data_IF_699222295711
#
_entry.id   IF_699222295711
#
_cell.length_a   1.000
_cell.length_b   1.000
_cell.length_c   1.000
_cell.angle_alpha   90.00
_cell.angle_beta   90.00
_cell.angle_gamma   90.00
#
_symmetry.space_group_name_H-M   'P 1'
#
loop_
_entity.id
_entity.type
_entity.pdbx_description
1 polymer ?
#
# COMPACT_ATOMS: atom_id res chain seq x y z
N UNK A 1 5.38 -37.12 1.77
CA UNK A 1 5.33 -35.94 0.95
C UNK A 1 5.88 -34.78 1.53
N UNK A 2 6.95 -34.34 1.16
CA UNK A 2 7.57 -33.48 1.84
C UNK A 2 7.17 -31.67 2.46
N UNK A 3 7.15 -31.47 3.45
CA UNK A 3 6.62 -30.24 3.70
C UNK A 3 7.73 -29.18 2.97
N UNK A 4 6.18 -28.51 1.99
CA UNK A 4 6.94 -27.63 1.48
C UNK A 4 6.76 -26.13 2.33
N UNK A 5 7.80 -25.70 2.83
CA UNK A 5 8.34 -24.70 4.01
C UNK A 5 7.55 -23.42 4.05
N UNK A 6 6.61 -23.56 5.41
CA UNK A 6 5.98 -21.93 5.44
C UNK A 6 5.94 -20.80 4.82
N UNK A 7 7.45 -20.69 4.47
CA UNK A 7 8.05 -19.83 3.31
C UNK A 7 7.63 -19.16 2.31
N UNK A 8 6.89 -19.80 1.26
CA UNK A 8 6.60 -19.91 0.40
C UNK A 8 4.92 -19.75 0.34
N UNK A 9 4.22 -19.63 1.57
CA UNK A 9 2.77 -19.56 1.02
C UNK A 9 2.49 -17.64 0.93
N UNK A 10 2.74 -16.94 0.09
CA UNK A 10 2.65 -15.91 -0.28
C UNK A 10 0.93 -15.63 -0.14
N UNK A 11 0.34 -15.03 1.28
CA UNK A 11 -1.00 -15.11 1.77
C UNK A 11 -1.31 -13.81 1.28
N UNK A 12 -2.48 -13.62 0.45
CA UNK A 12 -3.33 -11.98 -0.02
C UNK A 12 -3.40 -11.51 1.28
N UNK A 13 -3.55 -9.98 1.15
CA UNK A 13 -3.60 -9.26 2.73
C UNK A 13 -5.10 -9.38 2.99
N UNK A 14 -5.19 -9.10 4.36
CA UNK A 14 -6.49 -9.24 5.31
C UNK A 14 -7.79 -8.69 4.46
N UNK A 15 -7.57 -7.42 3.83
CA UNK A 15 -8.71 -7.15 2.95
C UNK A 15 -9.40 -7.60 1.69
N UNK A 16 -7.96 -8.47 1.24
CA UNK A 16 -8.67 -9.44 0.03
C UNK A 16 -8.87 -10.51 0.17
N UNK A 17 -8.36 -11.29 1.29
CA UNK A 17 -9.07 -12.39 1.78
C UNK A 17 -10.92 -12.55 2.50
N UNK A 18 -10.86 -11.09 2.87
CA UNK A 18 -12.51 -10.75 3.27
C UNK A 18 -13.39 -10.33 2.15
N UNK A 19 -12.76 -9.93 0.91
CA UNK A 19 -13.75 -9.61 -0.17
C UNK A 19 -13.60 -10.25 -1.07
N UNK A 20 -15.03 -10.35 -1.03
CA UNK A 20 -15.94 -11.19 -1.79
C UNK A 20 -15.77 -10.88 -3.46
N UNK A 21 -14.64 -11.45 -4.60
CA UNK A 21 -15.03 -11.38 -5.67
C UNK A 21 -16.25 -11.56 -6.43
N UNK A 22 -16.31 -13.05 -6.11
CA UNK A 22 -17.53 -13.62 -6.93
C UNK A 22 -18.79 -14.16 -5.94
N UNK A 23 -19.29 -13.14 -5.86
CA UNK A 23 -20.75 -13.35 -4.90
C UNK A 23 -21.71 -13.81 -5.16
N UNK A 24 -21.56 -14.80 -6.45
CA UNK A 24 -22.51 -15.29 -7.20
C UNK A 24 -22.67 -16.90 -7.01
N UNK A 25 -20.88 -17.16 -6.72
CA UNK A 25 -20.43 -18.42 -6.16
C UNK A 25 -20.18 -18.96 -5.04
N UNK A 26 -21.47 -19.79 -4.13
CA UNK A 26 -21.58 -20.18 -2.96
C UNK A 26 -20.16 -21.12 -2.53
N UNK A 27 -19.44 -21.70 -3.44
CA UNK A 27 -18.27 -22.67 -3.21
C UNK A 27 -16.79 -21.78 -3.16
N UNK A 28 -16.37 -21.83 -2.36
CA UNK A 28 -14.63 -21.14 -2.47
C UNK A 28 -13.53 -22.22 -2.28
N UNK A 29 -12.88 -22.31 -3.68
CA UNK A 29 -11.85 -23.63 -3.75
C UNK A 29 -10.74 -23.30 -2.52
N UNK A 30 -10.21 -24.12 -1.93
CA UNK A 30 -8.71 -24.11 -1.07
C UNK A 30 -7.75 -23.23 -2.01
N UNK A 31 -7.40 -23.74 -3.53
CA UNK A 31 -6.52 -23.35 -4.20
C UNK A 31 -6.81 -21.31 -4.54
N UNK A 32 -8.36 -20.81 -4.00
CA UNK A 32 -8.01 -19.25 -4.23
C UNK A 32 -7.21 -18.90 -3.25
N UNK A 33 -6.74 -19.75 -1.93
CA UNK A 33 -6.21 -18.76 -1.09
C UNK A 33 -4.92 -18.28 -0.94
N UNK A 34 -4.15 -19.38 -1.61
CA UNK A 34 -2.61 -19.50 -2.34
C UNK A 34 -2.49 -18.39 -3.27
N UNK A 35 -1.59 -17.31 -2.87
CA UNK A 35 -0.90 -16.07 -4.50
C UNK A 35 0.15 -16.85 -5.18
N UNK A 36 0.25 -16.89 -6.37
CA UNK A 36 1.50 -16.87 -6.99
C UNK A 36 2.17 -15.21 -7.32
N UNK A 37 3.60 -15.29 -7.31
CA UNK A 37 4.13 -14.09 -7.52
C UNK A 37 3.49 -13.30 -8.24
N UNK A 38 3.03 -13.22 -9.48
CA UNK A 38 2.27 -12.56 -11.01
C UNK A 38 0.84 -12.00 -10.05
N UNK A 39 0.15 -12.79 -9.26
CA UNK A 39 -1.03 -12.47 -8.33
C UNK A 39 -0.40 -11.32 -7.10
N UNK A 40 0.53 -11.44 -6.47
CA UNK A 40 1.01 -10.69 -5.68
C UNK A 40 1.26 -9.09 -6.22
N UNK A 41 1.66 -9.74 -7.47
CA UNK A 41 2.50 -8.09 -8.09
C UNK A 41 1.39 -7.64 -8.53
N UNK A 42 0.29 -7.98 -9.29
CA UNK A 42 -1.31 -7.13 -9.00
C UNK A 42 -2.04 -6.36 -7.91
N UNK A 43 -1.68 -7.17 -6.59
CA UNK A 43 -2.55 -6.63 -5.55
C UNK A 43 -1.32 -5.33 -5.47
N UNK A 44 -0.58 -5.73 -5.29
CA UNK A 44 0.56 -4.30 -5.15
C UNK A 44 0.16 -2.89 -6.15
N UNK A 45 0.35 -3.82 -7.06
CA UNK A 45 -0.72 -2.48 -8.35
C UNK A 45 -1.76 -1.57 -8.18
N UNK A 46 -2.60 -2.54 -7.74
CA UNK A 46 -3.81 -1.78 -7.14
C UNK A 46 -3.63 -1.09 -5.87
N UNK A 47 -3.12 -1.59 -4.85
CA UNK A 47 -2.69 -0.71 -3.60
C UNK A 47 -1.92 0.57 -3.96
N UNK A 48 -0.94 0.51 -4.24
CA UNK A 48 -0.16 1.40 -4.96
C UNK A 48 -0.98 2.71 -5.59
N UNK A 49 -1.90 2.09 -6.99
CA UNK A 49 -2.43 3.10 -7.36
C UNK A 49 -3.59 3.57 -5.99
N UNK A 50 -4.30 2.92 -5.25
CA UNK A 50 -4.87 3.47 -4.70
C UNK A 50 -4.01 4.66 -3.32
N UNK A 51 -3.24 4.00 -3.17
CA UNK A 51 -2.21 4.80 -2.71
C UNK A 51 -2.22 6.48 -2.90
N UNK A 52 -1.46 6.15 -4.61
CA UNK A 52 -1.00 7.52 -5.31
C UNK A 52 -2.00 7.94 -5.84
N UNK A 53 -2.78 7.76 -5.51
CA UNK A 53 -4.53 8.66 -5.97
C UNK A 53 -5.29 9.11 -4.94
N UNK A 54 -4.74 8.85 -3.58
CA UNK A 54 -5.53 9.43 -2.11
C UNK A 54 -4.40 10.43 -1.90
N UNK A 55 -5.23 11.71 -1.19
CA UNK A 55 -5.01 12.44 -0.31
C UNK A 55 -4.57 12.41 0.67
N UNK A 56 -3.71 12.72 1.36
CA UNK A 56 -3.54 12.80 2.89
C UNK A 56 -3.82 13.77 3.75
N UNK A 57 -3.80 13.55 4.82
CA UNK A 57 -3.89 14.97 5.90
C UNK A 57 -3.13 15.41 6.54
N UNK A 58 -1.54 15.15 6.26
CA UNK A 58 -0.58 16.10 6.83
C UNK A 58 -1.28 17.54 7.17
N UNK A 59 -1.33 18.53 6.33
CA UNK A 59 -2.17 19.63 7.02
C UNK A 59 -3.01 19.79 8.13
N UNK A 60 -3.73 18.14 8.29
CA UNK A 60 -4.70 18.56 9.33
C UNK A 60 -4.14 17.59 10.39
N UNK A 61 -2.85 16.81 10.41
CA UNK A 61 -2.61 16.05 11.96
C UNK A 61 -1.14 16.52 12.01
N UNK A 62 -0.66 17.07 12.68
CA UNK A 62 0.27 17.41 13.98
C UNK A 62 1.21 16.21 14.36
N UNK A 63 2.36 16.01 13.46
CA UNK A 63 2.90 15.54 13.44
C UNK A 63 3.59 14.71 14.67
N UNK A 64 3.73 16.33 15.22
CA UNK A 64 5.43 16.21 16.31
C UNK A 64 3.78 15.78 18.10
N UNK A 65 2.81 16.25 18.03
CA UNK A 65 1.43 16.22 18.79
C UNK A 65 0.99 14.75 18.88
N UNK A 66 0.73 14.13 17.43
CA UNK A 66 0.20 13.19 16.90
C UNK A 66 0.83 11.91 16.24
N UNK A 67 2.02 11.40 16.50
CA UNK A 67 2.69 10.93 15.71
C UNK A 67 2.39 9.79 14.58
N UNK A 68 1.69 9.02 15.70
CA UNK A 68 0.90 7.49 15.79
C UNK A 68 -0.41 7.92 14.51
N UNK A 69 -0.83 8.67 14.54
CA UNK A 69 -1.81 9.05 13.58
C UNK A 69 -1.12 10.03 12.58
N UNK A 70 -0.19 10.26 12.33
CA UNK A 70 0.27 11.36 11.48
C UNK A 70 0.82 9.83 10.17
N UNK A 71 1.36 8.28 11.12
CA UNK A 71 1.54 6.94 10.42
C UNK A 71 0.46 6.16 10.26
N UNK A 72 -0.62 6.64 10.48
CA UNK A 72 -2.10 5.85 10.44
C UNK A 72 -2.49 5.78 9.15
N UNK A 73 -3.60 5.06 9.05
CA UNK A 73 -4.93 5.13 7.37
C UNK A 73 -5.05 6.24 7.61
N UNK A 74 -5.02 7.23 8.75
CA UNK A 74 -6.14 8.38 8.90
C UNK A 74 -5.16 9.60 7.84
N UNK A 75 -3.60 9.29 7.74
CA UNK A 75 -3.27 10.26 6.69
C UNK A 75 -2.61 9.60 5.45
N UNK A 76 -3.53 8.47 5.73
CA UNK A 76 -3.06 7.81 4.24
C UNK A 76 -3.08 8.64 2.36
N UNK A 77 -2.01 8.59 1.97
CA UNK A 77 -2.32 9.01 0.71
C UNK A 77 -0.52 9.98 0.39
N UNK A 78 -0.98 10.73 -0.87
CA UNK A 78 0.25 11.77 -1.04
C UNK A 78 0.10 13.37 -0.29
N UNK A 79 0.94 14.09 -0.33
CA UNK A 79 1.09 15.40 0.17
C UNK A 79 0.68 15.80 -1.34
N UNK A 80 -0.34 17.25 -0.60
CA UNK A 80 -0.47 17.83 -1.95
C UNK A 80 0.61 19.15 -2.32
N UNK A 81 1.12 18.98 -3.46
CA UNK A 81 1.96 19.93 -4.17
C UNK A 81 1.71 20.72 -5.01
N UNK A 82 0.24 21.32 -5.07
CA UNK A 82 0.28 22.59 -5.97
C UNK A 82 1.01 23.63 -4.98
N UNK A 83 0.91 24.93 -5.57
CA UNK A 83 1.36 26.06 -5.68
C UNK A 83 2.55 26.31 -6.26
N UNK A 84 3.06 27.78 -5.46
CA UNK A 84 4.29 28.40 -6.65
C UNK A 84 5.71 27.87 -6.01
N UNK A 85 5.84 26.49 -6.81
CA UNK A 85 6.98 26.07 -6.08
C UNK A 85 7.90 26.00 -7.76
N UNK A 86 9.53 26.10 -7.28
CA UNK A 86 10.25 25.90 -8.72
C UNK A 86 9.77 24.45 -9.22
N UNK A 87 10.08 24.26 -10.21
CA UNK A 87 9.86 23.03 -10.74
C UNK A 87 10.81 21.97 -10.28
N UNK A 88 12.17 22.09 -9.61
CA UNK A 88 12.92 21.62 -9.23
C UNK A 88 12.25 20.89 -7.77
N UNK A 89 12.15 21.86 -6.86
CA UNK A 89 11.72 21.99 -5.65
C UNK A 89 10.00 20.90 -5.85
N UNK A 90 9.26 21.67 -6.58
CA UNK A 90 7.88 20.54 -6.58
C UNK A 90 8.58 19.16 -6.89
N UNK A 91 9.42 18.77 -7.89
CA UNK A 91 9.92 17.46 -8.05
C UNK A 91 10.20 16.31 -7.01
N UNK A 92 11.24 17.49 -6.06
CA UNK A 92 11.91 16.73 -5.01
C UNK A 92 10.82 16.51 -4.03
N UNK A 93 9.84 17.18 -3.45
CA UNK A 93 8.72 17.49 -2.75
C UNK A 93 8.04 16.00 -3.02
N UNK A 94 7.32 16.04 -4.53
CA UNK A 94 6.69 15.09 -5.08
C UNK A 94 7.46 13.43 -4.80
N UNK A 95 8.28 13.05 -4.72
CA UNK A 95 10.07 12.39 -4.65
C UNK A 95 9.51 11.75 -3.56
N UNK A 96 9.59 13.14 -2.36
CA UNK A 96 10.06 12.11 -0.61
C UNK A 96 8.58 11.74 -0.47
N UNK A 97 7.39 12.63 -0.47
CA UNK A 97 6.37 11.94 -0.56
C UNK A 97 5.83 10.77 -0.87
N UNK A 98 6.19 10.53 -2.47
CA UNK A 98 6.04 9.04 -2.96
C UNK A 98 6.65 8.36 -1.81
N UNK A 99 8.20 8.89 -1.47
CA UNK A 99 8.53 7.29 -0.99
C UNK A 99 8.35 6.98 0.50
N UNK A 100 8.03 8.01 1.08
CA UNK A 100 7.67 7.84 2.71
C UNK A 100 6.16 7.42 2.51
N UNK A 101 5.26 7.63 1.61
CA UNK A 101 4.10 6.73 1.61
C UNK A 101 4.28 5.62 0.88
N UNK A 102 5.16 5.40 0.35
CA UNK A 102 5.72 3.25 -0.25
C UNK A 102 5.69 2.65 1.12
N UNK A 103 6.47 3.45 1.94
CA UNK A 103 7.59 3.27 3.04
C UNK A 103 6.48 3.07 3.96
N UNK A 104 5.60 3.52 4.31
CA UNK A 104 4.69 3.36 5.50
C UNK A 104 3.24 2.53 5.12
N UNK A 105 2.82 2.23 4.18
CA UNK A 105 1.70 2.11 3.76
C UNK A 105 2.39 0.50 3.03
N UNK A 106 3.00 0.06 2.23
CA UNK A 106 3.54 -0.92 1.58
C UNK A 106 4.60 -1.78 2.03
N UNK A 107 4.71 -2.30 2.93
CA UNK A 107 5.88 -3.41 3.66
C UNK A 107 6.07 -4.46 2.78
N UNK A 108 5.30 -4.89 1.82
CA UNK A 108 5.89 -5.66 0.57
C UNK A 108 6.84 -5.62 0.30
N UNK A 109 7.44 -3.83 0.00
CA UNK A 109 8.12 -3.31 -0.98
C UNK A 109 9.51 -3.71 -0.29
N UNK A 110 10.45 -3.91 -0.26
CA UNK A 110 11.86 -4.17 -0.08
C UNK A 110 12.24 -2.39 0.56
N UNK A 111 12.66 -2.22 1.90
CA UNK A 111 13.33 -0.59 2.60
C UNK A 111 14.58 -0.58 1.73
N UNK A 112 14.76 0.39 0.94
CA UNK A 112 15.84 1.14 -0.12
C UNK A 112 16.38 0.49 -1.24
N UNK A 113 14.85 0.12 -1.61
CA UNK A 113 14.53 -0.14 -3.07
C UNK A 113 14.15 0.74 -3.67
N UNK A 114 14.22 2.16 -3.25
CA UNK A 114 13.24 3.33 -3.96
C UNK A 114 14.54 4.39 -4.08
#
# INVERSE_FOLDING_TARGET
>A
MADLTITERLQPSLLDRLTDTDPSNPNETRDSRVIDIRRLREIIQRDLSWLLNSQNAETLIDAVRYPNASESVLNFGLKEVTGEYSSVERAQLIRASISRAISLFEPRIAPGSL
#
